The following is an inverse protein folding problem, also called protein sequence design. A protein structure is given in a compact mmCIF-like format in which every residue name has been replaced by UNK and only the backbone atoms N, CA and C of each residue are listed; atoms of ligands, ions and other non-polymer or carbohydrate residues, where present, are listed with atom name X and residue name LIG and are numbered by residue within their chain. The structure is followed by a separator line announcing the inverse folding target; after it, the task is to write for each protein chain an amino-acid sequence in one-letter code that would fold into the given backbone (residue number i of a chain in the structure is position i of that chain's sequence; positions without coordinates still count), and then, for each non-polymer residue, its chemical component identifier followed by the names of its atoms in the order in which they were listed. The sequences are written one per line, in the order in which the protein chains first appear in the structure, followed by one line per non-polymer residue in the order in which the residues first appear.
data_IF_758638631763
#
_entry.id   IF_758638631763
#
_cell.length_a   1.000
_cell.length_b   1.000
_cell.length_c   1.000
_cell.angle_alpha   90.00
_cell.angle_beta   90.00
_cell.angle_gamma   90.00
#
_symmetry.space_group_name_H-M   'P 1'
#
loop_
_entity.id
_entity.type
_entity.pdbx_description
1 polymer ?
#
# COMPACT_ATOMS: atom_id res chain seq x y z
N UNK A 1 -29.30 12.40 -12.45
CA UNK A 1 -28.04 11.37 -12.43
C UNK A 1 -27.17 12.39 -13.40
N UNK A 2 -26.07 12.94 -13.36
CA UNK A 2 -24.95 12.86 -14.02
C UNK A 2 -23.80 11.75 -13.78
N UNK A 3 -23.58 11.95 -14.94
CA UNK A 3 -22.27 10.27 -14.21
C UNK A 3 -21.09 11.14 -15.74
N UNK A 4 -19.87 10.69 -14.88
CA UNK A 4 -18.37 10.72 -15.36
C UNK A 4 -17.53 9.63 -15.34
N UNK A 5 -17.31 8.92 -16.47
CA UNK A 5 -16.72 8.09 -16.67
C UNK A 5 -14.97 8.53 -16.48
N UNK A 6 -14.05 7.53 -16.11
CA UNK A 6 -12.78 8.45 -15.77
C UNK A 6 -12.04 7.15 -16.06
N UNK A 7 -10.95 6.66 -17.41
CA UNK A 7 -10.42 5.59 -17.59
C UNK A 7 -8.99 5.88 -17.04
N UNK A 8 -8.25 5.02 -16.41
CA UNK A 8 -7.04 4.70 -15.67
C UNK A 8 -6.10 3.99 -16.50
N UNK A 9 -5.27 3.91 -17.56
CA UNK A 9 -4.49 3.49 -17.91
C UNK A 9 -3.25 2.96 -16.80
N UNK A 10 -2.45 1.65 -16.57
CA UNK A 10 -1.47 1.06 -16.31
C UNK A 10 -0.68 0.47 -17.27
N UNK A 11 0.64 0.98 -16.91
CA UNK A 11 1.66 0.62 -18.07
C UNK A 11 2.29 -1.23 -17.22
N UNK A 12 2.20 -1.22 -15.76
CA UNK A 12 2.59 -2.48 -15.27
C UNK A 12 1.49 -2.93 -14.21
N UNK A 13 0.68 -3.63 -14.42
CA UNK A 13 -0.25 -3.98 -13.93
C UNK A 13 -0.57 -5.01 -12.88
N UNK A 14 0.79 -6.07 -13.39
CA UNK A 14 1.20 -7.14 -12.40
C UNK A 14 1.86 -7.18 -11.25
N UNK A 15 1.37 -6.99 -10.37
CA UNK A 15 2.24 -7.48 -8.72
C UNK A 15 3.15 -8.86 -9.21
N UNK A 16 4.28 -8.82 -8.10
CA UNK A 16 5.03 -9.74 -8.21
C UNK A 16 4.41 -10.94 -7.20
N UNK A 17 4.55 -12.22 -7.37
CA UNK A 17 3.99 -13.08 -6.52
C UNK A 17 4.52 -14.81 -6.85
N UNK A 18 4.75 -15.31 -6.24
CA UNK A 18 4.84 -16.74 -6.21
C UNK A 18 2.91 -17.33 -6.86
N UNK A 19 3.23 -18.88 -7.25
CA UNK A 19 1.89 -19.70 -7.16
C UNK A 19 1.10 -19.26 -6.80
N UNK A 20 1.36 -19.76 -5.23
CA UNK A 20 -0.14 -19.48 -4.33
C UNK A 20 -0.44 -17.81 -3.86
N UNK A 21 0.51 -17.20 -3.72
CA UNK A 21 0.03 -15.68 -3.64
C UNK A 21 -0.54 -14.87 -4.66
N UNK A 22 -0.15 -15.46 -6.45
CA UNK A 22 -0.96 -14.84 -7.64
C UNK A 22 -2.00 -15.73 -7.47
N UNK A 23 -2.45 -16.57 -7.00
CA UNK A 23 -3.97 -17.20 -6.61
C UNK A 23 -4.94 -16.23 -6.14
N UNK A 24 -4.12 -16.18 -4.33
CA UNK A 24 -4.58 -15.16 -3.38
C UNK A 24 -4.55 -13.67 -4.32
N UNK A 25 -3.86 -13.25 -4.81
CA UNK A 25 -4.33 -11.94 -5.51
C UNK A 25 -5.69 -11.86 -6.43
N UNK A 26 -5.34 -12.98 -7.91
CA UNK A 26 -6.39 -12.89 -8.21
C UNK A 26 -7.83 -13.04 -7.76
N UNK A 27 -8.09 -13.69 -6.70
CA UNK A 27 -9.18 -13.88 -6.11
C UNK A 27 -9.39 -12.64 -5.70
N UNK A 28 -8.52 -12.07 -5.00
CA UNK A 28 -8.78 -10.32 -4.52
C UNK A 28 -9.34 -9.79 -5.43
N UNK A 29 -8.88 -9.86 -6.63
CA UNK A 29 -9.24 -9.13 -7.86
C UNK A 29 -10.65 -9.17 -8.26
N UNK A 30 -10.79 -10.71 -8.39
CA UNK A 30 -12.36 -10.62 -8.67
C UNK A 30 -13.35 -10.55 -7.23
N UNK A 31 -13.16 -10.58 -6.28
CA UNK A 31 -13.84 -10.03 -4.86
C UNK A 31 -13.97 -8.67 -5.44
N UNK A 32 -12.75 -7.70 -5.48
CA UNK A 32 -12.94 -6.62 -6.16
C UNK A 32 -14.24 -5.65 -7.36
N UNK A 33 -14.03 -6.85 -7.90
CA UNK A 33 -14.58 -6.62 -9.14
C UNK A 33 -16.33 -7.14 -8.94
N UNK A 34 -16.11 -7.61 -8.32
CA UNK A 34 -18.04 -8.32 -7.65
C UNK A 34 -18.20 -6.87 -6.89
N UNK A 35 -17.45 -6.54 -6.05
CA UNK A 35 -18.12 -5.91 -4.99
C UNK A 35 -18.50 -4.44 -5.27
N UNK A 36 -17.95 -3.60 -6.61
CA UNK A 36 -18.19 -2.42 -6.75
C UNK A 36 -18.72 -2.28 -7.94
N UNK A 37 -19.80 -3.45 -8.29
CA UNK A 37 -20.77 -3.27 -9.26
C UNK A 37 -21.64 -2.08 -9.12
N UNK A 38 -22.45 -2.07 -8.25
CA UNK A 38 -22.78 -0.72 -7.64
C UNK A 38 -22.83 -0.58 -6.33
N UNK A 39 -21.69 0.57 -5.89
CA UNK A 39 -22.00 1.34 -4.60
C UNK A 39 -21.77 2.54 -4.34
N UNK A 40 -22.21 3.20 -3.49
CA UNK A 40 -22.15 4.47 -3.21
C UNK A 40 -20.76 4.61 -2.30
N UNK A 41 -19.99 5.96 -2.19
CA UNK A 41 -18.97 6.17 -2.68
C UNK A 41 -18.72 7.28 -1.88
N UNK A 42 -18.66 7.60 -0.47
CA UNK A 42 -18.46 9.23 0.31
C UNK A 42 -17.24 9.86 0.26
N UNK A 43 -17.11 11.02 -0.15
CA UNK A 43 -15.50 11.57 -0.59
C UNK A 43 -15.64 12.88 -0.80
N UNK A 44 -15.04 13.69 -0.99
CA UNK A 44 -15.05 15.44 -1.20
C UNK A 44 -14.34 15.81 -2.17
N UNK A 45 -14.92 16.32 -2.80
CA UNK A 45 -14.92 17.31 -4.18
C UNK A 45 -13.66 17.82 -4.13
N UNK A 46 -12.78 17.96 -4.43
CA UNK A 46 -11.37 19.23 -4.98
C UNK A 46 -11.57 20.38 -5.01
N UNK A 47 -13.53 20.84 -5.09
CA UNK A 47 -13.95 22.43 -5.78
C UNK A 47 -15.13 22.59 -4.39
N UNK A 48 -15.33 21.46 -4.05
CA UNK A 48 -16.59 21.43 -3.25
C UNK A 48 -16.23 21.06 -2.03
N UNK A 49 -15.99 22.24 -0.87
CA UNK A 49 -15.59 22.31 0.59
C UNK A 49 -16.85 20.98 1.29
N UNK A 50 -17.97 20.99 0.27
CA UNK A 50 -18.51 19.94 1.58
C UNK A 50 -19.05 18.15 0.96
N UNK A 51 -18.32 17.47 1.92
CA UNK A 51 -18.72 16.34 1.79
C UNK A 51 -20.44 15.82 0.53
N UNK A 52 -20.04 14.75 -0.45
CA UNK A 52 -21.55 14.48 -1.12
C UNK A 52 -20.94 13.05 -1.35
N UNK A 53 -22.05 12.59 -1.04
CA UNK A 53 -22.25 11.16 -1.55
C UNK A 53 -22.26 11.01 -3.21
N UNK A 54 -21.40 10.30 -3.37
CA UNK A 54 -20.99 10.27 -5.19
C UNK A 54 -21.65 8.23 -5.08
N UNK A 55 -21.97 8.17 -6.23
CA UNK A 55 -22.29 6.65 -6.31
C UNK A 55 -20.72 6.35 -7.42
N UNK A 56 -20.03 5.13 -6.66
CA UNK A 56 -18.90 5.14 -7.75
C UNK A 56 -19.10 3.21 -8.28
N UNK A 57 -18.76 3.06 -9.53
CA UNK A 57 -18.74 1.81 -9.77
C UNK A 57 -17.41 2.14 -10.70
N UNK A 58 -17.12 0.38 -10.06
CA UNK A 58 -15.58 0.06 -10.44
C UNK A 58 -15.65 -1.07 -11.69
N UNK A 59 -14.52 -0.97 -12.73
CA UNK A 59 -14.50 -2.11 -14.36
C UNK A 59 -13.38 -2.25 -14.14
N UNK A 60 -13.01 -3.47 -13.23
CA UNK A 60 -11.38 -3.87 -13.04
C UNK A 60 -11.85 -5.37 -14.16
N UNK A 61 -12.31 -5.54 -15.53
CA UNK A 61 -12.34 -6.71 -16.16
C UNK A 61 -11.04 -6.80 -16.91
N UNK A 62 -10.51 -5.99 -17.19
CA UNK A 62 -9.42 -5.80 -18.08
C UNK A 62 -8.37 -6.38 -17.25
N UNK A 63 -7.94 -6.21 -15.89
CA UNK A 63 -7.39 -6.32 -14.56
C UNK A 63 -7.35 -7.83 -14.40
N UNK A 64 -8.56 -8.09 -14.24
CA UNK A 64 -9.07 -9.88 -14.30
C UNK A 64 -8.27 -10.81 -15.50
N UNK A 65 -8.88 -10.34 -16.47
CA UNK A 65 -8.22 -10.73 -17.68
C UNK A 65 -6.77 -10.82 -17.68
N UNK A 66 -5.70 -10.26 -17.27
CA UNK A 66 -4.58 -10.10 -17.40
C UNK A 66 -4.15 -10.87 -16.21
N UNK A 67 -4.83 -11.19 -15.28
CA UNK A 67 -3.98 -11.73 -14.29
C UNK A 67 -4.55 -13.55 -14.63
N UNK A 68 -5.28 -13.61 -15.26
CA UNK A 68 -5.90 -15.16 -15.24
C UNK A 68 -4.88 -15.33 -16.57
N UNK A 69 -4.67 -14.45 -17.75
CA UNK A 69 -3.78 -14.81 -18.69
C UNK A 69 -2.74 -15.12 -18.12
N UNK A 70 -2.20 -14.45 -17.11
CA UNK A 70 -0.57 -14.52 -16.68
C UNK A 70 -0.70 -15.67 -15.81
N UNK A 71 -1.70 -16.13 -15.26
CA UNK A 71 -1.80 -17.33 -14.40
C UNK A 71 -1.53 -18.55 -15.14
N UNK A 72 -2.58 -18.77 -16.17
CA UNK A 72 -2.80 -19.25 -17.45
C UNK A 72 -1.55 -20.32 -18.23
N UNK A 73 -0.52 -18.56 -18.06
CA UNK A 73 0.70 -18.92 -19.29
C UNK A 73 1.87 -19.86 -18.49
N UNK A 74 2.23 -19.22 -17.22
CA UNK A 74 2.89 -19.25 -16.63
C UNK A 74 2.95 -19.47 -15.12
N UNK A 75 1.93 -19.99 -14.79
CA UNK A 75 1.35 -20.27 -12.71
C UNK A 75 1.42 -19.56 -12.40
N UNK A 76 2.32 -18.51 -12.51
CA UNK A 76 3.06 -17.35 -11.40
C UNK A 76 3.28 -15.76 -12.00
N UNK A 77 2.67 -15.17 -11.39
CA UNK A 77 2.93 -13.53 -12.01
C UNK A 77 4.68 -13.35 -12.13
N UNK A 78 5.11 -13.91 -10.89
CA UNK A 78 6.79 -13.46 -10.83
C UNK A 78 7.21 -14.65 -12.08
N UNK A 79 7.37 -15.64 -12.63
CA UNK A 79 7.54 -16.91 -13.97
C UNK A 79 7.21 -15.42 -15.26
N UNK A 80 5.76 -15.07 -14.97
CA UNK A 80 5.22 -14.23 -16.42
C UNK A 80 6.24 -13.10 -16.61
N UNK A 81 6.56 -12.27 -15.39
CA UNK A 81 7.20 -11.33 -15.49
C UNK A 81 8.47 -11.76 -15.80
N UNK A 82 9.32 -12.95 -15.96
CA UNK A 82 10.97 -13.14 -15.59
C UNK A 82 10.29 -13.46 -17.26
N UNK A 83 9.42 -14.20 -18.26
CA UNK A 83 9.38 -14.76 -19.26
C UNK A 83 9.38 -12.96 -20.21
N UNK A 84 9.32 -12.16 -19.70
CA UNK A 84 8.81 -10.34 -20.79
C UNK A 84 10.86 -10.46 -21.09
N UNK A 85 11.71 -10.92 -20.48
CA UNK A 85 13.09 -10.75 -20.77
C UNK A 85 13.73 -11.72 -21.49
N UNK A 86 12.81 -12.98 -22.29
CA UNK A 86 13.16 -13.76 -22.92
C UNK A 86 12.67 -13.48 -24.67
N UNK A 87 11.77 -12.40 -24.85
CA UNK A 87 11.46 -12.19 -26.36
C UNK A 87 10.09 -12.53 -26.67
N UNK A 88 9.29 -12.61 -25.76
CA UNK A 88 7.57 -12.33 -26.01
C UNK A 88 7.47 -11.42 -25.19
N UNK A 89 6.74 -10.53 -25.76
CA UNK A 89 6.09 -9.29 -24.91
C UNK A 89 4.68 -9.66 -24.78
N UNK A 90 4.17 -10.81 -23.48
CA UNK A 90 3.14 -10.45 -23.48
C UNK A 90 2.49 -9.37 -22.51
N UNK A 91 1.05 -8.94 -22.78
CA UNK A 91 0.54 -7.39 -22.25
C UNK A 91 0.94 -8.02 -20.69
N UNK A 92 1.19 -6.20 -20.02
CA UNK A 92 2.08 -6.08 -19.19
C UNK A 92 1.39 -5.04 -18.53
N UNK A 93 0.32 -4.04 -18.99
CA UNK A 93 -0.63 -3.12 -18.83
C UNK A 93 -2.18 -3.43 -18.49
N UNK A 94 -2.73 -2.65 -17.82
CA UNK A 94 -4.18 -3.26 -17.55
C UNK A 94 -5.05 -1.63 -17.58
N UNK A 95 -5.96 -1.36 -18.34
CA UNK A 95 -6.90 -0.10 -17.79
C UNK A 95 -7.95 -0.90 -16.94
N UNK A 96 -8.55 0.29 -15.86
CA UNK A 96 -9.17 0.39 -14.82
C UNK A 96 -10.19 1.55 -15.27
N UNK A 97 -11.62 1.54 -15.37
CA UNK A 97 -12.63 2.08 -15.24
C UNK A 97 -13.34 2.67 -14.06
N UNK A 98 -13.57 4.04 -13.75
CA UNK A 98 -14.05 4.17 -12.70
C UNK A 98 -15.38 5.64 -13.16
N UNK A 99 -16.39 5.44 -12.92
CA UNK A 99 -17.67 5.70 -13.24
C UNK A 99 -18.63 6.42 -12.07
N UNK A 100 -18.41 7.83 -11.61
CA UNK A 100 -18.57 8.73 -10.44
C UNK A 100 -19.97 9.36 -10.89
N UNK A 101 -20.70 9.17 -10.11
CA UNK A 101 -22.14 9.52 -10.33
C UNK A 101 -22.55 10.27 -9.44
N UNK A 102 -23.43 11.48 -9.11
CA UNK A 102 -24.12 12.04 -8.37
C UNK A 102 -25.00 13.09 -9.31
N UNK A 103 -26.06 13.42 -8.00
CA UNK A 103 -27.38 13.85 -8.31
C UNK A 103 -27.23 15.41 -9.04
N UNK A 104 -26.67 15.92 -8.80
CA UNK A 104 -26.27 17.04 -9.65
C UNK A 104 -25.21 16.91 -10.84
N UNK A 105 -24.38 17.85 -11.95
CA UNK A 105 -23.29 17.76 -12.56
C UNK A 105 -22.25 17.99 -11.55
N UNK A 106 -21.68 16.74 -11.72
CA UNK A 106 -19.88 16.62 -11.52
C UNK A 106 -19.06 17.56 -12.49
N UNK A 107 -18.68 18.38 -11.56
CA UNK A 107 -17.41 19.01 -12.18
C UNK A 107 -15.91 18.23 -12.49
N UNK A 108 -15.64 18.30 -13.73
CA UNK A 108 -14.52 17.83 -14.46
C UNK A 108 -13.30 17.37 -13.41
N UNK A 109 -12.89 18.19 -12.90
CA UNK A 109 -11.79 18.36 -11.38
C UNK A 109 -12.75 17.29 -10.10
N UNK A 110 -13.61 17.44 -10.01
CA UNK A 110 -14.03 16.38 -8.71
C UNK A 110 -14.26 15.07 -8.85
N UNK A 111 -14.71 14.91 -10.49
CA UNK A 111 -14.48 13.87 -10.85
C UNK A 111 -13.01 12.83 -11.00
N UNK A 112 -12.14 13.75 -11.59
CA UNK A 112 -10.74 13.16 -11.62
C UNK A 112 -10.21 13.54 -9.92
N UNK A 113 -10.39 13.96 -8.80
CA UNK A 113 -10.15 13.83 -7.55
C UNK A 113 -10.57 13.08 -6.56
N UNK A 114 -12.40 12.98 -6.81
CA UNK A 114 -13.01 11.21 -6.50
C UNK A 114 -12.26 10.14 -6.80
N UNK A 115 -12.50 9.83 -8.15
CA UNK A 115 -11.70 8.91 -8.97
C UNK A 115 -10.13 8.71 -7.95
N UNK A 116 -9.27 9.63 -7.80
CA UNK A 116 -7.98 9.56 -7.20
C UNK A 116 -7.98 9.37 -5.96
N UNK A 117 -8.81 9.86 -4.92
CA UNK A 117 -9.54 9.24 -3.32
C UNK A 117 -9.89 7.71 -3.44
N UNK A 118 -10.68 7.54 -4.38
CA UNK A 118 -11.29 6.11 -4.47
C UNK A 118 -10.35 4.99 -4.86
N UNK A 119 -9.19 5.19 -5.89
CA UNK A 119 -7.73 4.61 -5.82
C UNK A 119 -7.01 4.42 -4.89
N UNK A 120 -7.12 5.30 -3.93
CA UNK A 120 -5.93 5.43 -2.91
C UNK A 120 -6.76 4.53 -1.69
N UNK A 121 -7.61 4.79 -1.89
CA UNK A 121 -8.76 3.69 -0.88
C UNK A 121 -8.76 2.43 -1.26
N UNK A 122 -8.61 1.79 -2.27
CA UNK A 122 -8.61 0.58 -3.02
C UNK A 122 -7.27 0.16 -2.83
N UNK A 123 -5.98 0.84 -2.93
CA UNK A 123 -4.44 0.45 -3.27
C UNK A 123 -4.47 -0.02 -1.15
N UNK A 124 -5.06 0.89 -0.20
CA UNK A 124 -4.90 0.55 1.15
C UNK A 124 -5.36 -0.60 1.36
N UNK A 125 -6.95 -0.91 0.98
CA UNK A 125 -8.04 -1.80 1.40
C UNK A 125 -6.98 -3.54 0.26
N UNK A 126 -6.66 -3.15 -0.81
CA UNK A 126 -6.36 -4.39 -1.07
C UNK A 126 -4.92 -4.93 -0.28
N UNK A 127 -3.94 -3.78 -0.15
CA UNK A 127 -2.77 -4.10 0.16
C UNK A 127 -2.84 -4.68 1.94
N UNK A 128 -3.82 -4.32 2.80
CA UNK A 128 -4.64 -4.68 4.26
C UNK A 128 -4.85 -6.20 3.96
N UNK A 129 -5.91 -6.16 2.90
CA UNK A 129 -6.66 -7.47 2.49
C UNK A 129 -5.20 -8.98 2.35
N UNK A 130 -4.82 -8.50 1.58
CA UNK A 130 -3.70 -9.62 0.87
C UNK A 130 -2.47 -8.50 0.34
N UNK A 131 -1.52 -8.48 1.27
CA UNK A 131 -0.13 -7.62 1.21
C UNK A 131 0.36 -7.78 -0.62
N UNK A 132 0.62 -7.00 -0.86
CA UNK A 132 1.55 -6.80 -2.71
C UNK A 132 0.78 -7.01 -3.64
N UNK A 133 -0.86 -7.03 -3.47
CA UNK A 133 -1.63 -7.45 -3.98
C UNK A 133 -2.29 -6.51 -5.41
N UNK A 134 -1.53 -5.19 -5.47
CA UNK A 134 -1.90 -4.38 -6.26
C UNK A 134 -0.65 -3.43 -6.83
N UNK A 135 -0.38 -3.51 -8.01
CA UNK A 135 0.42 -2.39 -8.51
C UNK A 135 -0.40 -1.75 -9.33
N UNK A 136 0.43 -0.67 -9.70
CA UNK A 136 -0.29 0.53 -10.19
C UNK A 136 1.10 1.37 -11.07
N UNK A 137 1.39 1.05 -11.75
CA UNK A 137 2.91 1.63 -12.34
C UNK A 137 3.05 1.80 -13.60
N UNK A 138 3.26 3.26 -13.90
CA UNK A 138 3.18 4.24 -15.32
C UNK A 138 2.18 3.89 -14.90
N UNK A 139 1.09 4.92 -14.30
CA UNK A 139 -0.13 5.93 -14.67
C UNK A 139 -0.39 6.36 -15.42
N UNK A 140 -1.59 7.03 -16.01
CA UNK A 140 -2.21 7.96 -16.35
C UNK A 140 -3.47 7.93 -16.82
N UNK A 141 -4.11 9.03 -17.13
CA UNK A 141 -5.62 9.00 -17.35
C UNK A 141 -6.01 9.37 -18.71
N UNK A 142 -6.84 8.67 -19.46
CA UNK A 142 -6.91 8.33 -21.29
C UNK A 142 -8.58 9.26 -20.99
N UNK A 143 -8.31 9.88 -22.13
CA UNK A 143 -9.82 10.83 -22.46
C UNK A 143 -9.66 12.48 -22.69
N UNK A 144 -10.37 12.66 -23.20
CA UNK A 144 -10.28 14.18 -23.40
C UNK A 144 -10.21 15.06 -21.99
N UNK A 145 -9.61 16.19 -22.09
CA UNK A 145 -9.02 16.78 -20.47
C UNK A 145 -8.15 16.05 -19.47
N UNK A 146 -8.10 14.77 -19.93
CA UNK A 146 -7.08 13.62 -19.00
C UNK A 146 -5.71 14.31 -18.74
N UNK A 147 -4.81 15.07 -19.51
CA UNK A 147 -3.54 16.08 -19.94
C UNK A 147 -3.99 16.88 -18.57
N UNK A 148 -4.73 17.33 -18.12
CA UNK A 148 -4.40 18.56 -16.99
C UNK A 148 -4.57 17.34 -15.61
N UNK A 149 -4.46 16.42 -15.23
CA UNK A 149 -4.33 15.49 -14.14
C UNK A 149 -3.51 14.20 -14.08
N UNK A 150 -3.16 14.46 -12.86
CA UNK A 150 -2.04 13.30 -12.65
C UNK A 150 -2.19 12.30 -12.25
N UNK A 151 -1.83 10.91 -12.68
CA UNK A 151 -2.48 9.47 -12.03
C UNK A 151 -1.30 9.34 -11.05
N UNK A 152 -1.97 8.61 -9.86
CA UNK A 152 -0.89 8.17 -9.03
C UNK A 152 -0.23 7.18 -9.42
N UNK A 153 0.92 6.73 -9.15
CA UNK A 153 1.47 5.36 -8.93
C UNK A 153 1.86 5.36 -7.86
N UNK A 154 1.43 3.53 -7.45
CA UNK A 154 1.67 2.76 -6.55
C UNK A 154 2.32 1.40 -7.11
N UNK A 155 3.50 1.11 -6.36
CA UNK A 155 4.61 -0.05 -6.41
C UNK A 155 4.42 -1.09 -5.14
N UNK A 156 3.88 -2.32 -5.68
CA UNK A 156 4.10 -3.65 -4.68
C UNK A 156 5.36 -4.18 -4.31
N UNK A 157 6.05 -3.69 -5.01
CA UNK A 157 7.31 -4.67 -4.26
C UNK A 157 7.89 -4.39 -2.70
N UNK A 158 7.61 -3.66 -2.14
CA UNK A 158 7.86 -3.15 -0.26
C UNK A 158 6.71 -3.83 0.15
N UNK A 159 5.60 -3.94 -0.37
CA UNK A 159 4.45 -4.74 0.34
C UNK A 159 4.64 -6.44 0.42
N UNK A 160 5.11 -6.75 -0.88
CA UNK A 160 5.16 -8.27 -0.65
C UNK A 160 6.45 -8.44 -0.72
N UNK A 161 7.60 -7.75 -0.61
CA UNK A 161 8.87 -8.21 0.50
C UNK A 161 8.21 -8.15 2.07
N UNK A 162 7.61 -7.12 2.17
CA UNK A 162 6.94 -7.28 3.50
C UNK A 162 6.28 -8.96 3.92
N UNK A 163 6.00 -9.36 3.51
CA UNK A 163 4.83 -10.36 3.14
C UNK A 163 6.04 -11.70 3.37
N UNK A 164 6.42 -11.26 2.13
CA UNK A 164 8.11 -12.75 2.12
C UNK A 164 8.51 -12.73 3.81
N UNK A 165 8.96 -11.72 4.10
CA UNK A 165 9.57 -11.42 5.35
C UNK A 165 9.00 -12.07 6.28
N UNK A 166 7.38 -11.69 6.81
CA UNK A 166 7.00 -11.89 7.71
C UNK A 166 6.50 -13.61 7.10
N UNK A 167 6.40 -14.32 6.08
CA UNK A 167 6.56 -15.89 6.17
C UNK A 167 7.53 -16.17 6.38
N UNK A 168 8.61 -15.52 5.62
CA UNK A 168 10.19 -16.27 6.35
C UNK A 168 10.74 -16.56 7.78
N UNK A 169 10.16 -15.26 8.63
CA UNK A 169 10.17 -15.38 9.72
C UNK A 169 9.21 -15.53 11.25
N UNK A 170 8.23 -16.49 10.03
CA UNK A 170 7.21 -16.75 10.63
C UNK A 170 6.45 -15.57 11.65
N UNK A 171 6.59 -14.42 11.52
CA UNK A 171 6.48 -13.06 12.06
C UNK A 171 6.54 -12.08 11.44
N UNK A 172 5.77 -10.97 11.47
CA UNK A 172 4.67 -10.97 12.01
C UNK A 172 3.56 -11.91 11.55
N UNK A 173 2.89 -12.56 12.07
CA UNK A 173 1.63 -13.64 10.83
C UNK A 173 0.57 -12.55 10.32
N UNK A 174 0.95 -12.47 9.28
CA UNK A 174 0.27 -11.96 7.96
C UNK A 174 -0.48 -13.01 7.06
N UNK A 175 -2.32 -12.59 7.80
CA UNK A 175 -3.14 -13.08 6.93
C UNK A 175 -3.68 -12.56 5.93
N UNK A 176 -4.62 -13.33 5.16
CA UNK A 176 -5.78 -12.98 4.61
C UNK A 176 -7.06 -12.27 5.14
N UNK A 177 -7.56 -10.77 5.07
CA UNK A 177 -8.74 -10.82 5.48
C UNK A 177 -9.36 -10.32 4.06
N UNK A 178 -10.83 -10.42 4.78
CA UNK A 178 -12.03 -10.55 3.36
C UNK A 178 -11.95 -8.67 2.93
N UNK A 179 -11.78 -8.60 1.65
CA UNK A 179 -11.83 -7.19 1.14
C UNK A 179 -13.02 -6.89 1.88
N UNK A 180 -14.57 -7.00 1.87
CA UNK A 180 -15.23 -6.27 2.51
C UNK A 180 -15.48 -5.58 3.53
N UNK A 181 -14.27 -6.17 5.08
CA UNK A 181 -14.36 -6.55 6.03
C UNK A 181 -13.37 -4.98 6.07
N UNK A 182 -12.15 -5.17 5.78
CA UNK A 182 -11.28 -3.65 4.92
C UNK A 182 -12.11 -2.69 4.76
N UNK A 183 -12.81 -2.43 3.60
CA UNK A 183 -13.29 -1.64 3.04
C UNK A 183 -14.63 -0.94 3.98
N UNK A 184 -15.22 -2.08 4.97
CA UNK A 184 -16.29 -0.88 5.79
C UNK A 184 -15.27 -0.72 7.28
N UNK A 185 -13.73 -1.23 7.18
CA UNK A 185 -13.28 -0.67 8.33
C UNK A 185 -12.44 1.16 7.93
N UNK A 186 -12.52 1.05 6.04
CA UNK A 186 -11.65 2.15 6.19
C UNK A 186 -12.97 3.10 5.72
N UNK A 187 -14.15 2.77 5.32
CA UNK A 187 -15.20 4.25 5.10
C UNK A 187 -15.42 4.51 6.79
N UNK A 188 -14.81 3.61 8.15
CA UNK A 188 -15.17 4.15 9.42
C UNK A 188 -13.85 5.85 9.86
N UNK A 189 -12.87 5.22 8.97
CA UNK A 189 -11.65 6.07 9.30
C UNK A 189 -12.52 8.00 8.90
N UNK A 190 -13.14 7.78 8.21
CA UNK A 190 -13.53 8.91 7.36
C UNK A 190 -11.95 9.15 6.68
N UNK A 191 -10.94 8.58 5.80
CA UNK A 191 -10.26 8.59 5.25
C UNK A 191 -9.98 9.15 4.02
N UNK A 192 -11.18 9.13 2.96
CA UNK A 192 -12.18 9.28 1.56
C UNK A 192 -12.35 10.56 1.67
N UNK A 193 -12.30 11.39 2.64
CA UNK A 193 -13.72 12.59 2.83
C UNK A 193 -12.98 14.03 3.54
N UNK A 194 -11.56 13.27 3.88
CA UNK A 194 -10.41 14.55 4.31
C UNK A 194 -8.92 14.53 3.24
N UNK A 195 -8.42 15.38 3.25
CA UNK A 195 -7.22 15.96 2.41
C UNK A 195 -6.12 16.03 3.10
N UNK A 196 -6.38 15.95 4.75
CA UNK A 196 -5.50 16.53 5.86
C UNK A 196 -5.89 15.44 6.50
N UNK A 197 -4.54 14.81 7.17
CA UNK A 197 -4.61 13.81 7.94
C UNK A 197 -4.63 14.44 10.03
N UNK A 198 -5.62 14.60 10.11
CA UNK A 198 -5.83 15.02 11.73
C UNK A 198 -5.81 14.13 12.37
N UNK A 199 -6.54 13.14 12.19
CA UNK A 199 -6.82 12.00 13.16
C UNK A 199 -5.33 11.34 12.72
N UNK A 200 -4.69 10.45 13.83
CA UNK A 200 -3.53 9.46 13.56
C UNK A 200 -3.73 8.51 12.63
N UNK A 201 -4.81 7.60 12.85
CA UNK A 201 -5.22 7.07 11.53
C UNK A 201 -5.07 7.26 10.39
N UNK A 202 -5.28 8.05 10.01
CA UNK A 202 -5.57 8.83 8.85
C UNK A 202 -3.86 9.39 8.50
N UNK A 203 -3.47 9.66 9.21
CA UNK A 203 -1.72 10.22 9.32
C UNK A 203 -1.15 8.37 8.89
N UNK A 204 -1.62 7.75 9.92
CA UNK A 204 -1.06 6.15 9.48
C UNK A 204 -1.06 5.76 8.05
N UNK A 205 -2.59 5.84 7.58
CA UNK A 205 -3.13 5.17 6.60
C UNK A 205 -2.38 6.48 5.38
N UNK A 206 -2.21 7.89 5.22
CA UNK A 206 -1.92 8.27 4.05
C UNK A 206 -0.17 8.29 4.37
N UNK A 207 0.56 7.80 5.41
CA UNK A 207 1.94 7.26 5.73
C UNK A 207 2.12 6.04 4.54
N UNK A 208 1.35 4.95 4.77
CA UNK A 208 1.45 4.01 4.28
C UNK A 208 1.18 4.31 2.90
N UNK A 209 0.42 5.18 2.31
CA UNK A 209 0.55 5.14 0.64
C UNK A 209 1.74 6.30 0.38
N UNK A 210 2.03 7.08 1.08
CA UNK A 210 3.59 7.82 0.75
C UNK A 210 4.28 6.62 0.45
N UNK A 211 4.55 5.33 1.76
CA UNK A 211 4.95 4.07 1.29
C UNK A 211 4.96 3.42 0.76
N UNK A 212 3.73 3.11 -0.37
CA UNK A 212 3.47 2.17 -1.81
C UNK A 212 3.78 3.57 -2.66
N UNK A 213 4.01 4.76 -2.58
CA UNK A 213 4.43 5.26 -3.91
C UNK A 213 5.49 5.66 -4.61
N UNK A 214 6.47 4.59 -3.86
CA UNK A 214 8.22 4.92 -3.54
C UNK A 214 8.39 4.23 -5.20
N UNK A 215 9.04 5.02 -5.67
CA UNK A 215 9.88 4.33 -6.84
C UNK A 215 11.17 3.51 -6.79
N UNK A 216 11.86 2.78 -7.40
CA UNK A 216 12.49 1.65 -7.30
C UNK A 216 13.78 1.48 -6.32
N UNK A 217 13.72 1.95 -4.94
CA UNK A 217 14.87 2.40 -4.29
C UNK A 217 14.02 2.16 -3.31
N UNK A 218 14.42 1.41 -2.17
CA UNK A 218 14.08 1.56 -0.64
C UNK A 218 15.03 3.17 -0.14
N UNK A 219 14.80 4.32 0.08
CA UNK A 219 15.26 5.78 0.46
C UNK A 219 15.31 5.78 1.78
N UNK A 220 16.32 7.04 2.41
CA UNK A 220 16.25 7.28 3.86
C UNK A 220 15.19 7.67 4.26
N UNK A 221 14.17 8.40 2.93
CA UNK A 221 12.54 8.37 3.47
C UNK A 221 11.73 7.50 3.53
N UNK A 222 11.95 6.53 2.90
CA UNK A 222 10.85 5.14 3.14
C UNK A 222 11.30 4.68 4.63
N UNK A 223 12.59 4.39 4.83
CA UNK A 223 13.21 4.37 6.59
C UNK A 223 12.31 5.17 7.59
N UNK A 224 12.64 6.48 7.44
CA UNK A 224 11.62 7.64 7.93
C UNK A 224 9.96 7.45 8.30
N UNK A 225 9.73 7.20 7.01
CA UNK A 225 7.83 7.02 7.26
C UNK A 225 7.63 5.63 7.28
N UNK A 226 8.03 4.64 7.25
CA UNK A 226 7.97 2.91 8.00
C UNK A 226 8.16 2.95 9.67
N UNK A 227 8.90 3.76 10.16
CA UNK A 227 9.12 4.21 11.62
C UNK A 227 8.47 5.29 12.03
N UNK A 228 7.53 6.54 11.11
CA UNK A 228 6.38 7.20 11.56
C UNK A 228 5.48 6.08 11.71
N UNK A 229 4.70 5.45 10.87
CA UNK A 229 4.33 4.51 10.27
C UNK A 229 4.10 3.82 12.03
N UNK A 230 4.77 3.18 12.41
CA UNK A 230 4.94 2.55 14.02
C UNK A 230 4.74 3.01 14.92
N UNK A 231 5.40 4.48 14.94
CA UNK A 231 5.55 5.41 15.98
C UNK A 231 3.84 6.22 16.23
N UNK A 232 3.44 6.24 15.03
CA UNK A 232 2.10 6.77 14.96
C UNK A 232 0.78 5.78 15.34
N UNK A 233 0.68 4.36 14.53
CA UNK A 233 0.11 3.07 15.23
C UNK A 233 0.08 3.50 16.40
N UNK A 234 1.22 3.10 17.28
CA UNK A 234 1.75 2.78 18.59
C UNK A 234 1.34 3.81 19.50
N UNK A 235 1.50 4.73 18.97
CA UNK A 235 1.66 6.71 19.85
C UNK A 235 3.00 6.24 21.14
N UNK A 236 3.93 6.17 20.53
CA UNK A 236 5.56 6.41 21.10
C UNK A 236 5.84 7.33 20.43
N UNK A 237 5.37 8.17 20.04
CA UNK A 237 6.34 9.56 20.38
C UNK A 237 6.91 10.33 21.13
N UNK A 238 7.82 11.31 21.50
CA UNK A 238 9.31 10.86 21.10
C UNK A 238 10.43 10.45 21.87
N UNK A 239 9.75 10.29 23.33
CA UNK A 239 11.08 9.78 24.14
C UNK A 239 10.57 8.48 24.68
N UNK A 240 12.12 7.62 24.50
CA UNK A 240 11.93 5.80 24.63
C UNK A 240 11.41 4.79 23.89
N UNK A 241 11.67 5.17 22.30
CA UNK A 241 11.35 4.79 21.83
C UNK A 241 11.35 2.99 21.14
N UNK A 242 12.42 2.74 21.78
CA UNK A 242 12.66 0.98 21.54
C UNK A 242 12.32 0.56 22.31
N UNK A 243 12.24 0.54 23.77
CA UNK A 243 12.10 -0.10 24.96
C UNK A 243 10.16 -0.16 24.69
N UNK A 244 9.47 1.21 24.64
CA UNK A 244 8.14 1.49 24.31
C UNK A 244 7.45 0.72 23.25
N UNK A 245 7.95 0.87 21.92
CA UNK A 245 7.98 -0.03 20.92
C UNK A 245 8.11 -1.42 20.67
N UNK A 246 8.92 -1.56 20.86
CA UNK A 246 9.38 -3.17 21.59
C UNK A 246 7.78 -4.03 22.14
N UNK A 247 8.13 -3.52 23.99
CA UNK A 247 6.68 -3.84 25.05
C UNK A 247 5.57 -3.90 23.86
N UNK A 248 5.24 -2.62 23.91
CA UNK A 248 3.81 -2.68 22.84
C UNK A 248 3.25 -3.35 21.65
N UNK A 249 4.39 -3.94 21.01
CA UNK A 249 4.66 -5.08 19.41
C UNK A 249 4.58 -6.00 20.58
N UNK A 250 5.34 -6.44 21.41
CA UNK A 250 4.73 -7.64 22.05
C UNK A 250 3.61 -8.25 22.93
N UNK A 251 2.90 -6.84 23.38
CA UNK A 251 1.83 -6.87 24.24
C UNK A 251 0.35 -7.33 22.84
N UNK A 252 0.74 -6.94 21.50
CA UNK A 252 0.04 -6.88 20.52
C UNK A 252 0.06 -7.96 19.64
N UNK A 253 1.33 -8.46 19.21
CA UNK A 253 1.55 -9.68 17.84
C UNK A 253 2.41 -10.31 18.26
N UNK A 254 2.59 -10.57 20.06
CA UNK A 254 3.70 -11.72 20.78
C UNK A 254 5.23 -11.30 20.70
N UNK A 255 5.76 -12.35 21.09
CA UNK A 255 7.14 -12.13 20.98
C UNK A 255 8.01 -12.00 19.89
N UNK A 256 8.78 -11.56 20.22
CA UNK A 256 10.01 -10.83 18.69
C UNK A 256 10.53 -11.88 18.69
N UNK A 257 10.49 -13.18 17.29
CA UNK A 257 11.62 -13.86 17.01
C UNK A 257 13.51 -13.02 16.98
N UNK A 258 14.22 -13.57 17.01
CA UNK A 258 15.75 -13.12 16.78
C UNK A 258 15.81 -12.07 15.44
N UNK A 259 15.71 -13.47 14.67
CA UNK A 259 15.58 -12.91 13.49
C UNK A 259 14.65 -11.85 12.56
N UNK A 260 13.72 -11.64 13.18
CA UNK A 260 12.83 -10.67 12.51
C UNK A 260 12.17 -9.34 13.88
N UNK A 261 13.58 -9.09 14.68
CA UNK A 261 13.79 -7.79 15.32
C UNK A 261 14.59 -6.76 14.64
N UNK A 262 13.67 -6.14 13.46
CA UNK A 262 14.50 -4.95 12.83
C UNK A 262 13.87 -3.74 13.62
N UNK A 263 14.02 -3.96 15.07
CA UNK A 263 13.31 -2.47 15.27
C UNK A 263 14.44 -1.70 15.70
N UNK A 264 15.79 -2.60 16.76
CA UNK A 264 17.16 -1.75 16.53
C UNK A 264 17.59 -1.23 15.22
N UNK A 265 17.54 -1.77 14.23
CA UNK A 265 17.87 -1.68 12.88
C UNK A 265 17.39 -0.61 12.66
N UNK A 266 16.16 -0.63 12.54
CA UNK A 266 15.17 0.70 11.90
C UNK A 266 15.31 1.66 12.51
N UNK A 267 15.61 1.65 14.15
CA UNK A 267 16.01 2.74 14.27
C UNK A 267 17.24 3.73 14.48
N UNK A 268 18.38 2.43 14.42
CA UNK A 268 20.36 2.90 13.97
C UNK A 268 19.95 3.38 12.36
N UNK A 269 19.56 2.97 11.64
CA UNK A 269 19.36 3.98 9.97
C UNK A 269 18.50 5.18 10.26
N UNK A 270 17.69 5.43 11.22
CA UNK A 270 16.60 6.77 11.29
C UNK A 270 17.88 7.66 11.90
N UNK A 271 18.20 7.18 13.20
CA UNK A 271 19.62 8.27 14.02
C UNK A 271 20.75 8.69 12.72
N UNK A 272 20.96 7.45 11.97
CA UNK A 272 22.17 7.41 11.33
C UNK A 272 21.73 8.60 9.95
N UNK A 273 20.85 8.70 9.58
CA UNK A 273 20.20 9.47 8.69
C UNK A 273 19.83 10.80 9.47
N UNK A 274 19.99 10.89 10.35
CA UNK A 274 19.45 12.16 10.82
C UNK A 274 21.13 12.94 11.54
N UNK A 275 21.91 12.05 11.78
CA UNK A 275 23.83 12.26 11.96
C UNK A 275 24.42 12.39 10.71
N UNK A 276 23.77 12.55 9.42
CA UNK A 276 24.70 12.68 8.21
C UNK A 276 25.51 11.68 7.61
N UNK A 277 24.93 10.32 8.68
CA UNK A 277 26.22 9.11 8.55
C UNK A 277 25.95 8.22 7.54
N UNK A 278 24.92 8.17 7.09
CA UNK A 278 24.59 6.79 5.83
C UNK A 278 24.97 7.33 4.35
N UNK A 279 25.62 6.53 3.69
CA UNK A 279 26.17 7.12 2.40
C UNK A 279 24.92 7.34 1.50
N UNK A 280 25.48 8.05 0.33
CA UNK A 280 24.40 8.97 -0.56
C UNK A 280 24.99 8.21 -1.54
N UNK A 281 24.40 7.46 -2.14
CA UNK A 281 24.62 7.12 -3.65
C UNK A 281 23.91 8.07 -4.82
N UNK A 282 24.47 7.88 -6.11
CA UNK A 282 23.96 8.33 -7.31
C UNK A 282 22.82 7.49 -7.49
N UNK A 283 21.80 8.05 -8.04
CA UNK A 283 20.55 6.82 -8.28
C UNK A 283 21.21 6.11 -9.97
N UNK A 284 21.50 5.17 -9.78
CA UNK A 284 21.89 3.81 -10.53
C UNK A 284 20.98 3.74 -11.64
N UNK A 285 21.99 3.51 -13.20
CA UNK A 285 21.28 3.15 -14.32
C UNK A 285 20.94 1.42 -14.23
N UNK A 286 19.83 1.09 -14.18
CA UNK A 286 19.36 -0.57 -14.24
C UNK A 286 20.15 -0.99 -15.19
N UNK A 287 20.43 -2.72 -14.99
CA UNK A 287 20.80 -3.01 -15.66
C UNK A 287 22.86 -3.00 -15.90
N UNK A 288 23.22 -2.20 -14.53
CA UNK A 288 25.15 -1.87 -14.98
C UNK A 288 25.50 -2.77 -13.97
N UNK A 289 26.57 -3.25 -13.91
CA UNK A 289 27.72 -3.96 -13.33
C UNK A 289 27.99 -3.31 -12.11
N UNK A 290 27.40 -1.79 -11.90
CA UNK A 290 27.51 -1.09 -10.50
C UNK A 290 26.39 -1.08 -9.67
N UNK A 291 25.04 -1.73 -10.19
CA UNK A 291 24.08 -1.80 -9.60
C UNK A 291 24.07 -2.96 -8.45
N UNK A 292 25.16 -4.09 -8.96
CA UNK A 292 25.37 -5.84 -8.24
C UNK A 292 26.24 -5.33 -6.56
N UNK A 293 26.91 -4.10 -6.93
CA UNK A 293 27.55 -4.06 -5.29
C UNK A 293 26.86 -3.12 -4.57
N UNK A 294 25.94 -1.97 -5.32
CA UNK A 294 25.02 -1.40 -4.66
C UNK A 294 23.64 -2.35 -3.75
N UNK A 295 23.70 -3.05 -4.46
CA UNK A 295 22.28 -4.06 -4.04
C UNK A 295 22.55 -5.16 -3.18
N UNK A 296 24.01 -5.73 -3.10
CA UNK A 296 24.46 -6.22 -1.79
C UNK A 296 24.60 -5.50 -0.37
N UNK A 297 24.32 -3.74 -0.70
CA UNK A 297 24.38 -3.03 0.78
C UNK A 297 23.04 -2.33 0.81
N UNK A 298 22.17 -2.47 -0.47
CA UNK A 298 21.11 -2.26 -0.44
C UNK A 298 19.63 -3.70 -0.02
N UNK A 299 20.19 -4.59 -0.18
CA UNK A 299 20.01 -5.70 0.31
C UNK A 299 19.59 -6.03 1.82
N UNK A 300 20.40 -5.44 2.58
CA UNK A 300 20.44 -6.02 4.08
C UNK A 300 19.27 -4.73 4.83
N UNK A 301 19.59 -3.39 4.18
CA UNK A 301 18.41 -2.64 4.36
C UNK A 301 17.23 -2.70 3.62
N UNK A 302 17.04 -3.68 2.82
CA UNK A 302 15.41 -3.37 2.36
C UNK A 302 14.87 -4.79 3.54
N UNK A 303 15.58 -5.55 4.05
CA UNK A 303 14.78 -6.94 4.75
C UNK A 303 14.27 -5.69 6.17
N UNK A 304 15.37 -4.77 6.82
CA UNK A 304 14.48 -4.21 8.03
C UNK A 304 13.63 -3.46 7.27
N UNK A 305 13.38 -2.54 6.14
CA UNK A 305 12.30 -1.72 5.79
C UNK A 305 11.19 -2.50 5.81
N UNK A 306 11.17 -4.33 4.68
CA UNK A 306 10.48 -5.08 5.01
C UNK A 306 9.75 -5.40 6.00
N UNK A 307 10.73 -5.60 6.91
CA UNK A 307 10.35 -6.21 8.11
C UNK A 307 9.48 -5.17 8.99
N UNK A 308 10.11 -3.83 8.86
CA UNK A 308 9.12 -3.25 9.81
C UNK A 308 8.07 -2.45 8.94
N UNK A 309 7.93 -2.52 7.37
CA UNK A 309 6.41 -2.80 7.14
C UNK A 309 5.63 -4.03 7.25
N UNK A 310 6.13 -4.82 7.43
CA UNK A 310 5.39 -5.98 7.59
C UNK A 310 4.44 -5.85 9.25
N UNK A 311 5.12 -5.21 9.67
CA UNK A 311 5.02 -4.94 11.15
C UNK A 311 3.61 -3.91 11.16
N UNK A 312 3.97 -3.18 10.39
CA UNK A 312 3.19 -2.13 10.44
C UNK A 312 1.84 -2.31 9.88
N UNK A 313 1.72 -3.51 8.60
CA UNK A 313 0.58 -4.09 7.99
C UNK A 313 -0.37 -5.07 9.12
N UNK A 314 0.39 -5.89 9.83
CA UNK A 314 0.48 -6.46 10.81
C UNK A 314 -0.75 -5.71 12.04
N UNK A 315 -0.38 -5.06 11.95
CA UNK A 315 -0.89 -3.72 13.25
C UNK A 315 -2.34 -3.29 12.55
N UNK A 316 -2.19 -3.13 11.07
CA UNK A 316 -3.42 -2.20 10.67
C UNK A 316 -4.52 -3.28 10.71
N UNK A 317 -3.59 -5.06 9.96
CA UNK A 317 -4.47 -5.90 10.03
C UNK A 317 -5.18 -5.99 11.26
N UNK A 318 -4.57 -6.09 12.84
CA UNK A 318 -5.32 -6.23 14.14
C UNK A 318 -6.23 -5.57 14.12
N UNK A 319 -6.05 -3.89 14.08
CA UNK A 319 -6.87 -2.78 14.07
C UNK A 319 -8.38 -3.27 13.04
N UNK A 320 -8.45 -3.90 12.11
CA UNK A 320 -9.71 -4.57 11.32
C UNK A 320 -10.42 -5.21 11.93
N UNK A 321 -9.44 -6.24 12.44
CA UNK A 321 -10.36 -7.69 13.07
C UNK A 321 -10.89 -6.97 13.96
N UNK A 322 -10.15 -6.05 15.02
CA UNK A 322 -10.89 -5.60 16.25
C UNK A 322 -12.19 -4.18 16.05
N UNK A 323 -12.14 -4.11 14.82
CA UNK A 323 -12.75 -2.68 14.65
C UNK A 323 -12.42 -1.87 15.01
N UNK A 324 -11.41 -2.10 15.51
CA UNK A 324 -10.90 -0.42 16.21
C UNK A 324 -10.27 0.73 15.22
N UNK A 325 -9.93 2.12 15.69
CA UNK A 325 -9.65 2.85 14.88
C UNK A 325 -7.70 3.36 15.34
N UNK A 326 -7.78 2.89 16.43
CA UNK A 326 -6.38 3.17 17.36
C UNK A 326 -6.26 1.87 18.86
N UNK A 327 -5.07 2.10 19.11
CA UNK A 327 -4.60 1.19 20.24
C UNK A 327 -4.74 2.30 21.21
N UNK A 328 -4.72 1.80 22.65
CA UNK A 328 -4.81 2.34 23.82
C UNK A 328 -3.66 1.49 24.87
N UNK A 329 -2.80 2.00 25.11
CA UNK A 329 -1.88 1.49 26.53
C UNK A 329 -1.77 2.33 27.85
N UNK A 330 -2.16 1.61 28.94
CA UNK A 330 -2.01 2.19 30.19
C UNK A 330 -0.86 1.74 31.33
N UNK A 331 0.16 2.74 31.67
CA UNK A 331 1.54 2.80 31.81
C UNK A 331 1.26 2.55 33.47
N UNK A 332 1.29 1.61 34.14
CA UNK A 332 1.40 1.73 35.41
C UNK A 332 2.75 1.96 35.61
N UNK A 333 3.06 2.36 36.81
CA UNK A 333 4.11 2.75 37.75
C UNK A 333 3.78 2.60 39.14
N UNK A 334 4.71 1.49 39.89
CA UNK A 334 4.81 1.20 41.25
C UNK A 334 6.88 1.33 41.90
N UNK A 335 6.43 2.44 42.54
CA UNK A 335 7.77 2.35 43.82
C UNK A 335 7.80 1.31 44.50
N UNK A 336 8.69 0.54 44.74
CA UNK A 336 9.10 -0.73 46.25
C UNK A 336 9.37 -0.02 46.98
#
# INVERSE_FOLDING_TARGET
MTSVTINLHISNALPPGNQAHSQDILALWQDIAAFFRERTFRASGDTSDNEQDYQVTFDATSMVELMEQALRQNDSFDKYRQALGTGENPPFGSDLQVTISARDKVPESDAYGVASVFLQQLVLAANISVPGSIQLVGTWFTGDGSAHYEAQTFDSHLLYGAHQAAVMNEWPTLKSIPFSQVWAWLERTESSSTHTALKDINKALFTFLKVAQQRQEYSARTVMLVAYLLETLLDCRPSGLQSRLGSRLRAILGDIPEGADCIRELQEIRDNLFLASQPVHRPPLLGSRGADSTASQLGQHNSVVEGGMAIAMALLQDLVKHQALSYQFNEQWSRK
#
